data_IF_042617177964
#
_entry.id   IF_042617177964
#
_cell.length_a   1.000
_cell.length_b   1.000
_cell.length_c   1.000
_cell.angle_alpha   90.00
_cell.angle_beta   90.00
_cell.angle_gamma   90.00
#
_symmetry.space_group_name_H-M   'P 1'
#
loop_
_entity.id
_entity.type
_entity.pdbx_description
1 polymer ?
#
# COMPACT_ATOMS: atom_id res chain seq x y z
N UNK A 1 14.79 1.54 14.85
CA UNK A 1 16.31 2.18 13.93
C UNK A 1 16.25 0.91 13.57
N UNK A 2 17.29 0.77 11.59
CA UNK A 2 17.69 -0.22 11.55
C UNK A 2 19.25 -0.79 11.99
N UNK A 3 19.61 -1.88 11.54
CA UNK A 3 21.29 -2.20 12.09
C UNK A 3 22.16 -1.05 11.75
N UNK A 4 21.77 0.25 10.67
CA UNK A 4 22.74 1.31 10.41
C UNK A 4 22.17 2.65 11.28
N UNK A 5 21.84 1.97 12.15
CA UNK A 5 21.03 3.22 13.07
C UNK A 5 20.41 4.53 12.41
N UNK A 6 19.73 4.27 11.31
CA UNK A 6 18.76 4.78 10.37
C UNK A 6 17.29 4.61 10.81
N UNK A 7 16.71 5.46 10.78
CA UNK A 7 15.28 5.54 10.97
C UNK A 7 14.76 4.32 9.82
N UNK A 8 13.67 3.27 9.73
CA UNK A 8 13.30 2.66 8.60
C UNK A 8 11.99 3.76 7.62
N UNK A 9 12.27 3.75 6.77
CA UNK A 9 11.02 4.22 5.92
C UNK A 9 9.44 4.13 6.44
N UNK A 10 9.36 2.85 6.35
CA UNK A 10 8.52 2.28 6.89
C UNK A 10 8.70 0.99 8.07
N UNK A 11 7.53 1.46 9.28
CA UNK A 11 7.73 0.59 10.32
C UNK A 11 6.76 -0.18 10.46
N UNK A 12 6.64 -1.61 10.15
CA UNK A 12 4.99 -2.25 10.13
C UNK A 12 5.14 -3.65 11.13
N UNK A 13 6.53 -3.72 11.97
CA UNK A 13 6.47 -5.20 12.31
C UNK A 13 5.25 -5.37 13.31
N UNK A 14 4.80 -4.74 14.12
CA UNK A 14 3.55 -4.58 15.16
C UNK A 14 2.61 -5.27 13.91
N UNK A 15 2.21 -4.42 13.15
CA UNK A 15 1.00 -4.84 12.23
C UNK A 15 1.19 -6.58 10.98
N UNK A 16 2.53 -6.32 11.14
CA UNK A 16 2.69 -7.23 10.43
C UNK A 16 2.26 -9.27 11.59
N UNK A 17 3.12 -8.94 12.92
CA UNK A 17 2.88 -9.99 13.78
C UNK A 17 1.40 -9.70 14.40
N UNK A 18 0.33 -8.67 14.64
CA UNK A 18 -0.98 -8.92 15.08
C UNK A 18 -1.37 -9.40 13.45
N UNK A 19 -1.37 -9.60 12.12
CA UNK A 19 -2.07 -10.09 11.18
C UNK A 19 -1.90 -11.22 11.30
N UNK A 20 -0.54 -11.83 11.60
CA UNK A 20 -0.56 -13.57 11.87
C UNK A 20 -0.89 -14.02 13.16
N UNK A 21 -0.74 -13.58 14.15
CA UNK A 21 -1.87 -13.74 15.45
C UNK A 21 -3.10 -14.00 14.59
N UNK A 22 -3.48 -12.99 14.26
CA UNK A 22 -5.18 -13.17 13.59
C UNK A 22 -5.46 -13.98 12.47
N UNK A 23 -4.95 -14.79 12.15
CA UNK A 23 -4.99 -15.55 10.63
C UNK A 23 -4.78 -16.67 11.74
N UNK A 24 -3.60 -16.89 12.55
CA UNK A 24 -3.22 -18.55 13.45
C UNK A 24 -4.66 -18.63 13.97
N UNK A 25 -5.12 -17.24 14.99
CA UNK A 25 -6.26 -17.43 15.74
C UNK A 25 -7.33 -18.43 14.97
N UNK A 26 -7.66 -17.94 13.60
CA UNK A 26 -9.11 -18.32 13.00
C UNK A 26 -8.96 -19.59 11.95
N UNK A 27 -7.20 -19.84 12.18
CA UNK A 27 -6.82 -21.27 11.14
C UNK A 27 -7.24 -20.61 9.60
N UNK A 28 -6.78 -19.46 9.15
CA UNK A 28 -6.99 -18.42 8.14
C UNK A 28 -5.50 -19.33 7.24
N UNK A 29 -4.27 -19.40 8.31
CA UNK A 29 -3.27 -19.43 7.20
C UNK A 29 -3.16 -20.61 6.39
N UNK A 30 -3.79 -21.50 5.86
CA UNK A 30 -4.16 -22.26 4.81
C UNK A 30 -4.75 -21.42 3.86
N UNK A 31 -5.34 -20.80 3.76
CA UNK A 31 -6.09 -19.84 3.03
C UNK A 31 -5.09 -18.46 2.26
N UNK A 32 -4.14 -18.11 3.12
CA UNK A 32 -3.10 -17.64 2.51
C UNK A 32 -1.75 -17.54 2.27
N UNK A 33 -2.45 -18.28 0.94
CA UNK A 33 -1.37 -18.31 -0.11
C UNK A 33 -1.03 -16.88 -0.66
N UNK A 34 0.22 -16.63 -0.79
CA UNK A 34 0.64 -15.47 -1.72
C UNK A 34 0.19 -15.02 -2.49
N UNK A 35 -0.53 -15.84 -3.66
CA UNK A 35 -1.88 -15.95 -5.07
C UNK A 35 -2.93 -15.52 -4.04
N UNK A 36 -3.60 -15.91 -3.30
CA UNK A 36 -4.71 -15.80 -3.10
C UNK A 36 -4.72 -14.19 -2.38
N UNK A 37 -3.90 -14.08 -1.25
CA UNK A 37 -3.60 -12.96 -0.87
C UNK A 37 -3.31 -11.49 -2.21
N UNK A 38 -2.78 -11.82 -3.25
CA UNK A 38 -2.56 -10.57 -4.03
C UNK A 38 -4.09 -10.60 -4.89
N UNK A 39 -4.62 -11.92 -4.93
CA UNK A 39 -6.05 -11.39 -5.50
C UNK A 39 -7.36 -10.99 -4.82
N UNK A 40 -6.63 -11.18 -3.75
CA UNK A 40 -7.63 -10.02 -2.27
C UNK A 40 -7.41 -9.00 -2.32
N UNK A 41 -6.14 -8.69 -2.54
CA UNK A 41 -5.61 -6.88 -2.94
C UNK A 41 -6.13 -6.44 -4.18
N UNK A 42 -6.33 -7.32 -5.07
CA UNK A 42 -6.57 -6.92 -6.24
C UNK A 42 -8.06 -6.40 -5.97
N UNK A 43 -9.12 -7.34 -5.03
CA UNK A 43 -10.27 -6.63 -4.95
C UNK A 43 -10.33 -5.86 -4.19
N UNK A 44 -9.99 -5.58 -3.00
CA UNK A 44 -9.86 -4.37 -2.48
C UNK A 44 -9.95 -3.19 -2.91
N UNK A 45 -8.79 -3.12 -3.75
CA UNK A 45 -8.20 -1.85 -4.86
C UNK A 45 -9.15 -1.55 -5.55
N UNK A 46 -10.24 -2.71 -6.18
CA UNK A 46 -11.25 -2.18 -6.78
C UNK A 46 -12.08 -1.94 -6.07
N UNK A 47 -12.42 -1.91 -4.88
CA UNK A 47 -13.60 -1.53 -4.15
C UNK A 47 -13.46 0.29 -3.86
N UNK A 48 -11.69 0.55 -3.53
CA UNK A 48 -11.32 1.74 -3.64
C UNK A 48 -11.75 2.35 -4.51
N UNK A 49 -11.49 2.05 -6.10
CA UNK A 49 -11.63 2.96 -7.08
C UNK A 49 -13.07 3.18 -6.59
N UNK A 50 -13.79 2.32 -6.80
CA UNK A 50 -15.60 1.90 -7.04
C UNK A 50 -15.84 3.16 -5.78
N UNK A 51 -15.34 3.84 -4.97
CA UNK A 51 -15.53 5.11 -4.18
C UNK A 51 -15.68 6.29 -4.89
N UNK A 52 -14.64 6.10 -5.97
CA UNK A 52 -13.91 7.31 -6.89
C UNK A 52 -14.46 7.47 -7.34
N UNK A 53 -14.45 6.29 -8.75
CA UNK A 53 -15.36 6.48 -9.88
C UNK A 53 -15.79 7.06 -10.52
N UNK A 54 -16.96 7.69 -9.76
CA UNK A 54 -17.97 8.91 -10.49
C UNK A 54 -17.66 10.06 -9.67
N UNK A 55 -16.80 10.05 -9.22
CA UNK A 55 -16.41 11.49 -8.44
C UNK A 55 -15.91 12.29 -9.26
N UNK A 56 -15.97 14.03 -9.14
CA UNK A 56 -15.32 14.71 -10.00
C UNK A 56 -14.06 15.07 -9.17
N UNK A 57 -12.66 15.51 -9.73
CA UNK A 57 -11.48 15.52 -9.20
C UNK A 57 -11.63 16.52 -7.70
N UNK A 58 -12.59 17.74 -7.63
CA UNK A 58 -13.00 18.46 -6.52
C UNK A 58 -13.69 17.67 -5.47
N UNK A 59 -14.35 16.93 -5.95
CA UNK A 59 -15.19 15.77 -4.81
C UNK A 59 -14.39 15.03 -4.40
N UNK A 60 -13.36 14.34 -5.37
CA UNK A 60 -12.03 13.62 -4.50
C UNK A 60 -11.10 14.05 -3.62
N UNK A 61 -10.73 15.28 -3.79
CA UNK A 61 -9.97 16.01 -2.73
C UNK A 61 -10.84 16.09 -1.39
N UNK A 62 -12.25 15.79 -1.12
CA UNK A 62 -12.80 15.96 0.01
C UNK A 62 -13.40 14.68 0.61
N UNK A 63 -12.86 13.73 -0.40
CA UNK A 63 -13.77 12.30 -0.02
C UNK A 63 -13.71 11.62 1.62
N UNK A 64 -12.27 11.40 1.94
CA UNK A 64 -12.40 11.23 3.52
C UNK A 64 -12.69 12.34 4.66
N UNK A 65 -13.21 13.25 4.29
CA UNK A 65 -14.15 14.62 4.92
C UNK A 65 -15.91 14.32 4.92
N UNK A 66 -16.20 13.77 3.65
CA UNK A 66 -17.04 13.69 3.26
C UNK A 66 -18.27 12.79 3.59
N UNK A 67 -19.42 13.10 5.11
CA UNK A 67 -19.76 11.83 5.51
C UNK A 67 -20.05 10.52 5.14
N UNK A 68 -20.98 11.06 3.52
CA UNK A 68 -21.33 9.92 3.20
C UNK A 68 -19.98 8.38 2.57
N UNK A 69 -18.81 9.38 2.30
CA UNK A 69 -17.71 8.36 1.72
C UNK A 69 -16.19 7.99 3.04
N UNK A 70 -16.42 9.08 3.83
CA UNK A 70 -15.13 8.93 4.87
C UNK A 70 -15.03 7.80 5.43
N UNK A 71 -16.13 7.00 5.88
CA UNK A 71 -15.58 5.49 6.52
C UNK A 71 -15.46 4.34 5.82
N UNK A 72 -15.93 4.64 4.01
CA UNK A 72 -15.43 3.93 2.92
C UNK A 72 -13.89 3.89 2.53
N UNK A 73 -13.68 5.00 2.54
CA UNK A 73 -12.54 5.76 2.23
C UNK A 73 -11.14 5.38 3.45
N UNK A 74 -11.45 5.27 4.46
CA UNK A 74 -10.60 4.97 5.79
C UNK A 74 -10.37 2.85 5.49
N UNK A 75 -11.44 2.32 5.23
CA UNK A 75 -11.74 1.27 5.59
C UNK A 75 -10.94 0.70 4.34
N UNK A 76 -11.55 0.96 3.26
CA UNK A 76 -10.51 0.46 1.93
C UNK A 76 -9.15 0.85 1.93
N UNK A 77 -8.67 2.05 1.90
CA UNK A 77 -7.01 2.07 2.81
C UNK A 77 -6.55 1.15 3.75
N UNK A 78 -7.25 0.98 4.34
CA UNK A 78 -7.01 -0.11 5.29
C UNK A 78 -7.08 -1.36 5.28
N UNK A 79 -7.56 -1.42 4.51
CA UNK A 79 -7.73 -3.37 3.64
C UNK A 79 -6.91 -3.13 2.63
N UNK A 80 -6.41 -2.17 2.37
CA UNK A 80 -5.14 -2.66 1.08
C UNK A 80 -4.02 -2.42 1.15
N UNK A 81 -3.91 -1.86 2.26
CA UNK A 81 -2.35 -2.11 3.42
C UNK A 81 -2.65 -3.52 3.97
N UNK A 82 -3.58 -3.91 4.65
CA UNK A 82 -3.48 -5.11 5.62
C UNK A 82 -2.96 -5.84 4.51
N UNK A 83 -3.35 -6.38 3.36
CA UNK A 83 -3.18 -7.15 2.39
C UNK A 83 -1.60 -7.47 1.89
N UNK A 84 -1.26 -6.08 1.42
CA UNK A 84 -0.24 -5.92 1.31
C UNK A 84 1.17 -6.05 2.33
N UNK A 85 1.05 -5.94 3.35
CA UNK A 85 1.07 -6.10 4.74
C UNK A 85 1.69 -8.08 5.14
N UNK A 86 0.46 -8.42 4.90
CA UNK A 86 0.56 -9.50 5.22
C UNK A 86 0.56 -10.40 3.65
N UNK A 87 0.79 -10.12 2.68
CA UNK A 87 1.56 -10.87 1.74
C UNK A 87 3.18 -10.97 1.57
N UNK A 88 3.51 -9.59 1.69
CA UNK A 88 4.83 -9.60 1.94
C UNK A 88 5.60 -10.32 3.12
N UNK A 89 4.86 -10.76 4.54
CA UNK A 89 5.19 -11.56 5.14
C UNK A 89 4.81 -13.04 5.28
N UNK A 90 4.07 -13.05 4.32
CA UNK A 90 3.95 -14.57 3.92
C UNK A 90 5.14 -15.15 2.63
N UNK A 91 5.23 -14.02 1.68
CA UNK A 91 6.61 -13.90 1.01
C UNK A 91 7.64 -13.72 1.28
N UNK A 92 7.75 -13.59 3.12
CA UNK A 92 8.96 -13.14 3.10
C UNK A 92 10.53 -11.84 3.12
N UNK A 93 9.20 -10.76 2.19
CA UNK A 93 9.56 -9.73 1.65
C UNK A 93 10.02 -8.82 2.96
N UNK A 94 10.69 -7.97 2.79
CA UNK A 94 11.17 -6.91 3.82
C UNK A 94 10.59 -5.71 2.99
N UNK A 95 9.50 -5.23 3.52
CA UNK A 95 9.19 -4.01 2.84
C UNK A 95 9.77 -2.67 3.08
N UNK A 96 10.27 -2.84 4.22
CA UNK A 96 11.31 -1.41 4.35
C UNK A 96 12.21 -1.41 3.34
N UNK A 97 13.17 -2.91 3.37
CA UNK A 97 14.44 -2.51 2.48
C UNK A 97 13.20 -2.35 0.69
N UNK A 98 12.32 -3.08 0.60
CA UNK A 98 11.82 -3.02 -1.04
C UNK A 98 11.28 -1.47 -1.00
N UNK A 99 11.00 -0.77 0.04
CA UNK A 99 10.27 0.58 -0.34
C UNK A 99 11.71 1.92 -0.39
N UNK A 100 12.55 1.70 0.17
CA UNK A 100 14.14 2.34 0.09
C UNK A 100 14.33 2.10 -1.09
N UNK A 101 15.16 0.91 -1.54
CA UNK A 101 15.55 0.77 -2.69
C UNK A 101 14.93 1.25 -3.98
N UNK A 102 13.30 0.99 -4.22
CA UNK A 102 12.63 1.59 -4.69
C UNK A 102 11.92 3.44 -4.71
N UNK A 103 12.32 3.55 -3.76
CA UNK A 103 12.60 5.06 -3.79
C UNK A 103 13.98 5.93 -4.69
N UNK A 104 14.89 5.39 -3.74
CA UNK A 104 15.82 5.09 -4.82
C UNK A 104 16.17 4.79 -6.32
N UNK A 105 15.58 3.83 -6.85
CA UNK A 105 15.44 3.79 -8.32
C UNK A 105 14.42 4.52 -8.85
N UNK A 106 13.35 5.33 -8.16
CA UNK A 106 11.97 6.19 -8.65
C UNK A 106 12.65 7.35 -8.94
N UNK A 107 13.36 8.02 -7.84
CA UNK A 107 14.51 8.97 -8.10
C UNK A 107 15.66 9.46 -9.07
N UNK A 108 16.01 7.93 -9.31
CA UNK A 108 16.91 7.91 -10.77
C UNK A 108 16.08 8.25 -11.90
N UNK A 109 14.89 7.62 -12.25
CA UNK A 109 13.95 7.63 -13.22
C UNK A 109 13.53 9.05 -13.74
N UNK A 110 13.03 9.73 -12.49
CA UNK A 110 12.27 10.95 -12.10
C UNK A 110 13.32 12.30 -11.40
N UNK A 111 14.63 12.49 -12.44
CA UNK A 111 15.57 13.59 -11.82
C UNK A 111 14.36 14.25 -11.51
N UNK A 112 14.59 15.23 -10.63
CA UNK A 112 13.77 16.81 -10.48
C UNK A 112 13.83 17.73 -11.21
N UNK A 113 14.82 18.33 -12.21
CA UNK A 113 14.66 19.03 -13.20
C UNK A 113 14.05 18.44 -14.52
N UNK A 114 14.25 16.83 -13.86
CA UNK A 114 13.11 16.69 -15.49
C UNK A 114 11.76 16.39 -15.91
N UNK A 115 11.51 16.41 -13.79
CA UNK A 115 10.02 16.17 -13.88
C UNK A 115 8.90 17.01 -12.89
N UNK A 116 9.92 18.46 -12.67
CA UNK A 116 9.39 19.13 -12.14
C UNK A 116 8.13 19.55 -12.93
N UNK A 117 6.95 19.39 -12.33
CA UNK A 117 5.66 20.48 -13.04
C UNK A 117 5.15 19.48 -14.13
N UNK A 118 5.41 18.48 -14.60
CA UNK A 118 4.62 17.42 -15.20
C UNK A 118 4.48 15.63 -14.93
N UNK A 119 3.76 14.97 -15.24
CA UNK A 119 3.15 13.41 -14.73
C UNK A 119 4.17 12.56 -15.81
N UNK A 120 5.01 13.06 -16.75
CA UNK A 120 5.55 12.30 -17.91
C UNK A 120 6.16 10.72 -17.43
N UNK A 121 5.66 9.70 -17.88
CA UNK A 121 6.60 8.47 -17.81
C UNK A 121 7.94 8.80 -17.60
N UNK A 122 9.17 8.25 -17.22
CA UNK A 122 10.54 8.24 -17.39
C UNK A 122 10.86 8.30 -18.76
N UNK A 123 9.96 7.56 -19.52
CA UNK A 123 10.59 6.77 -20.37
C UNK A 123 10.51 7.72 -21.53
N UNK A 124 9.64 9.08 -21.37
CA UNK A 124 9.39 10.17 -22.54
C UNK A 124 10.44 11.52 -21.41
N UNK A 125 10.89 11.50 -20.58
CA UNK A 125 11.42 12.59 -19.83
C UNK A 125 13.01 12.70 -20.70
#
# INVERSE_FOLDING_TARGET
MNESGERPVIEYSALAQALRKFAAERDWEQFHSPKNLVMALTGEAGELAEVFQWMTEEDSKAAARNPSTAQAVRDELADVLLYVVRAADVLGVDLNAAVTEKLRVNAEKYPVDASRGNSRKYTDL
#
